data_IF_826903547328
#
_entry.id   IF_826903547328
#
_cell.length_a   1.000
_cell.length_b   1.000
_cell.length_c   1.000
_cell.angle_alpha   90.00
_cell.angle_beta   90.00
_cell.angle_gamma   90.00
#
_symmetry.space_group_name_H-M   'P 1'
#
loop_
_entity.id
_entity.type
_entity.pdbx_description
1 polymer ?
#
# COMPACT_ATOMS: atom_id res chain seq x y z
N UNK A 1 18.30 31.18 -1.80
CA UNK A 1 17.90 29.95 -1.45
C UNK A 1 18.32 29.10 -1.78
N UNK A 2 18.81 28.67 -0.95
CA UNK A 2 19.39 26.86 -1.27
C UNK A 2 18.29 26.26 -2.30
N UNK A 3 17.28 26.25 -1.47
CA UNK A 3 16.22 25.51 -2.14
C UNK A 3 15.93 25.52 -3.77
N UNK A 4 16.34 27.07 -4.21
CA UNK A 4 16.08 27.51 -5.19
C UNK A 4 17.33 26.61 -6.28
N UNK A 5 18.20 26.68 -5.73
CA UNK A 5 19.73 26.13 -6.20
C UNK A 5 19.46 24.28 -6.36
N UNK A 6 18.78 23.86 -5.38
CA UNK A 6 18.10 22.75 -5.39
C UNK A 6 17.50 22.56 -7.08
N UNK A 7 16.32 23.13 -6.60
CA UNK A 7 15.48 22.56 -7.76
C UNK A 7 15.82 22.66 -8.99
N UNK A 8 17.08 23.84 -9.12
CA UNK A 8 17.80 23.75 -10.62
C UNK A 8 18.74 22.69 -10.66
N UNK A 9 19.51 22.02 -9.91
CA UNK A 9 20.50 20.82 -9.88
C UNK A 9 19.15 19.64 -10.15
N UNK A 10 18.19 19.67 -10.07
CA UNK A 10 17.11 18.42 -9.40
C UNK A 10 16.39 19.17 -11.13
N UNK A 11 16.64 19.72 -12.25
CA UNK A 11 16.13 20.07 -13.02
C UNK A 11 14.65 20.59 -12.73
N UNK A 12 14.56 20.82 -12.10
CA UNK A 12 12.98 21.21 -12.01
C UNK A 12 13.10 23.12 -11.87
N UNK A 13 14.00 23.74 -12.56
CA UNK A 13 14.43 25.23 -12.00
C UNK A 13 13.01 26.03 -12.62
N UNK A 14 12.32 25.07 -13.69
CA UNK A 14 10.84 25.87 -14.38
C UNK A 14 10.09 26.45 -12.92
N UNK A 15 9.98 25.39 -11.98
CA UNK A 15 9.22 25.88 -10.95
C UNK A 15 9.58 26.29 -9.66
N UNK A 16 10.64 27.15 -10.14
CA UNK A 16 11.37 28.06 -8.94
C UNK A 16 10.37 29.20 -8.66
N UNK A 17 9.45 29.49 -9.69
CA UNK A 17 8.99 30.74 -9.28
C UNK A 17 7.80 30.38 -8.16
N UNK A 18 6.99 29.17 -8.56
CA UNK A 18 5.90 28.81 -7.57
C UNK A 18 6.09 28.24 -6.01
N UNK A 19 7.72 28.32 -5.81
CA UNK A 19 8.41 28.14 -4.45
C UNK A 19 8.22 30.11 -4.02
N UNK A 20 8.61 30.60 -4.47
CA UNK A 20 8.54 32.16 -4.67
C UNK A 20 7.03 32.48 -4.13
N UNK A 21 6.47 32.45 -4.85
CA UNK A 21 5.19 32.89 -4.63
C UNK A 21 4.14 32.94 -3.74
N UNK A 22 4.41 30.96 -3.75
CA UNK A 22 3.65 30.35 -2.12
C UNK A 22 5.04 30.78 -1.07
N UNK A 23 6.05 31.85 -1.06
CA UNK A 23 6.69 31.78 0.10
C UNK A 23 7.17 31.39 0.94
N UNK A 24 7.85 29.91 0.25
CA UNK A 24 8.75 28.77 0.56
C UNK A 24 9.54 29.26 0.66
N UNK A 25 10.66 29.39 1.75
CA UNK A 25 11.71 29.70 2.40
C UNK A 25 12.64 28.65 2.50
N UNK A 26 14.14 28.41 2.43
CA UNK A 26 15.15 27.52 2.90
C UNK A 26 14.49 26.28 4.23
N UNK A 27 14.06 27.24 5.07
CA UNK A 27 13.34 26.63 6.11
C UNK A 27 12.37 25.77 6.39
N UNK A 28 11.28 26.71 5.70
CA UNK A 28 10.35 25.71 5.47
C UNK A 28 10.13 24.50 4.13
N UNK A 29 10.81 24.81 3.47
CA UNK A 29 11.35 23.94 3.20
C UNK A 29 11.42 22.11 3.25
N UNK A 30 11.69 22.09 4.57
CA UNK A 30 12.58 21.36 4.93
C UNK A 30 11.05 20.52 5.51
N UNK A 31 10.17 21.51 5.43
CA UNK A 31 8.90 20.61 6.61
C UNK A 31 7.64 20.78 5.20
N UNK A 32 7.80 20.29 3.72
CA UNK A 32 7.01 20.93 2.78
C UNK A 32 6.12 19.20 2.97
N UNK A 33 4.86 19.39 3.15
CA UNK A 33 4.03 17.90 3.04
C UNK A 33 3.88 17.57 1.85
N UNK A 34 3.19 16.44 1.89
CA UNK A 34 2.37 16.11 0.23
C UNK A 34 1.38 16.71 -0.27
N UNK A 35 0.87 17.67 1.02
CA UNK A 35 -0.30 18.74 0.25
C UNK A 35 0.27 20.01 -0.45
N UNK A 36 1.29 20.15 0.29
CA UNK A 36 1.61 21.44 -0.66
C UNK A 36 2.34 21.48 -1.67
N UNK A 37 3.17 19.84 -1.15
CA UNK A 37 3.80 19.58 -3.19
C UNK A 37 3.11 19.20 -4.14
N UNK A 38 1.99 18.98 -3.60
CA UNK A 38 1.00 18.98 -4.81
C UNK A 38 0.17 20.03 -5.10
N UNK A 39 0.16 21.44 -4.58
CA UNK A 39 -0.09 22.49 -4.99
C UNK A 39 1.14 23.26 -5.77
N UNK A 40 2.43 23.04 -5.42
CA UNK A 40 3.83 23.47 -5.99
C UNK A 40 3.65 22.71 -7.89
N UNK A 41 3.61 21.89 -7.35
CA UNK A 41 3.25 20.93 -9.01
C UNK A 41 2.05 20.61 -9.49
N UNK A 42 1.87 21.19 -10.32
CA UNK A 42 0.91 21.25 -10.85
C UNK A 42 0.29 19.59 -11.78
N UNK A 43 1.60 19.28 -12.06
CA UNK A 43 2.13 17.82 -12.79
C UNK A 43 2.56 17.00 -12.07
N UNK A 44 2.32 15.63 -12.04
CA UNK A 44 2.47 14.57 -11.61
C UNK A 44 3.85 14.24 -11.91
N UNK A 45 4.77 14.00 -13.33
CA UNK A 45 6.09 13.43 -13.38
C UNK A 45 7.20 14.06 -12.69
N UNK A 46 6.91 16.09 -12.30
CA UNK A 46 8.06 16.83 -11.91
C UNK A 46 7.55 16.04 -10.41
N UNK A 47 6.54 16.39 -9.53
CA UNK A 47 6.00 15.97 -8.62
C UNK A 47 6.51 14.66 -8.08
N UNK A 48 6.54 13.62 -8.55
CA UNK A 48 7.67 12.54 -8.65
C UNK A 48 8.95 12.87 -8.34
N UNK A 49 9.77 13.26 -9.38
CA UNK A 49 11.04 13.70 -9.45
C UNK A 49 11.32 14.49 -8.03
N UNK A 50 10.70 15.61 -7.73
CA UNK A 50 11.20 16.34 -6.42
C UNK A 50 10.80 15.81 -5.35
N UNK A 51 9.52 14.68 -5.04
CA UNK A 51 9.69 13.86 -3.88
C UNK A 51 10.42 12.53 -3.82
N UNK A 52 11.19 12.12 -4.82
CA UNK A 52 12.24 11.09 -4.79
C UNK A 52 13.41 11.81 -4.33
N UNK A 53 13.97 13.11 -5.17
CA UNK A 53 14.81 13.72 -4.88
C UNK A 53 15.40 14.00 -2.93
N UNK A 54 13.83 15.05 -2.69
CA UNK A 54 13.63 15.56 -1.30
C UNK A 54 13.56 14.74 -0.50
N UNK A 55 12.92 13.43 -0.46
CA UNK A 55 13.23 12.00 0.30
C UNK A 55 14.87 11.83 0.28
N UNK A 56 15.43 11.92 -0.36
CA UNK A 56 16.83 11.66 -0.37
C UNK A 56 17.58 12.71 0.19
N UNK A 57 17.09 13.92 -0.12
CA UNK A 57 17.47 15.47 0.81
C UNK A 57 17.96 15.32 2.11
N UNK A 58 16.31 14.65 2.77
CA UNK A 58 15.86 14.98 3.99
C UNK A 58 16.66 13.89 5.06
N UNK A 59 17.24 13.01 3.97
CA UNK A 59 17.75 11.76 5.28
C UNK A 59 19.73 12.10 4.64
N UNK A 60 19.69 13.40 4.03
CA UNK A 60 21.05 13.69 4.17
C UNK A 60 21.15 15.00 5.28
N UNK A 61 19.86 15.65 5.81
CA UNK A 61 20.30 16.63 6.57
C UNK A 61 19.98 15.81 7.92
N UNK A 62 19.66 15.09 7.98
CA UNK A 62 19.99 14.18 9.12
C UNK A 62 20.46 14.48 10.33
N UNK A 63 22.12 15.45 9.99
CA UNK A 63 23.30 14.95 10.44
C UNK A 63 24.01 16.03 10.64
N UNK A 64 23.16 17.16 10.35
CA UNK A 64 23.54 19.04 11.12
C UNK A 64 22.49 19.83 11.60
N UNK A 65 22.80 19.45 13.79
CA UNK A 65 22.08 20.35 14.55
C UNK A 65 23.41 21.01 15.03
N UNK A 66 24.24 21.52 15.01
CA UNK A 66 24.92 22.82 15.51
C UNK A 66 26.18 21.32 16.84
N UNK A 67 27.26 21.96 15.89
CA UNK A 67 28.36 23.32 16.74
C UNK A 67 29.26 23.59 15.74
N UNK A 68 30.80 24.36 15.66
CA UNK A 68 31.23 24.17 15.30
C UNK A 68 32.72 23.98 15.84
N UNK A 69 33.74 23.51 15.17
CA UNK A 69 35.03 23.21 15.56
C UNK A 69 36.03 22.24 15.27
N UNK A 70 36.93 22.46 14.20
CA UNK A 70 38.22 22.10 14.27
C UNK A 70 38.46 20.44 14.27
N UNK A 71 39.40 19.97 13.03
CA UNK A 71 40.29 19.20 13.12
C UNK A 71 40.50 17.78 13.84
N UNK A 72 41.01 17.21 12.78
CA UNK A 72 42.01 15.80 12.83
C UNK A 72 41.52 14.39 13.59
N UNK A 73 41.14 13.30 12.34
CA UNK A 73 42.15 12.32 13.25
C UNK A 73 41.97 11.47 13.94
N UNK A 74 42.19 9.77 13.53
CA UNK A 74 42.47 8.58 14.54
C UNK A 74 41.55 7.96 15.39
N UNK A 75 41.09 6.83 14.79
CA UNK A 75 40.99 5.61 15.48
C UNK A 75 40.85 5.01 16.57
N UNK A 76 40.17 3.66 16.56
CA UNK A 76 40.22 2.40 17.94
C UNK A 76 38.94 2.12 19.10
N UNK A 77 38.06 1.01 18.70
CA UNK A 77 37.15 0.19 19.20
C UNK A 77 37.16 0.67 20.93
N UNK A 78 35.88 0.40 21.54
CA UNK A 78 35.65 -0.54 22.22
C UNK A 78 33.78 -0.25 22.57
N UNK A 79 33.43 -1.87 22.85
CA UNK A 79 31.95 -2.18 23.31
C UNK A 79 31.70 -1.74 24.32
N UNK A 80 30.94 -1.16 25.22
CA UNK A 80 30.37 -1.17 26.29
C UNK A 80 28.66 -1.01 26.14
N UNK A 81 27.85 -1.84 26.54
CA UNK A 81 26.10 -1.80 27.04
C UNK A 81 26.03 -1.95 28.74
N UNK A 82 25.37 -1.13 29.16
CA UNK A 82 24.68 -0.87 30.27
C UNK A 82 22.93 -1.21 29.61
N UNK A 83 22.91 -2.21 30.16
CA UNK A 83 20.93 -2.50 30.33
C UNK A 83 20.08 -1.54 30.87
N UNK A 84 18.76 -1.37 31.38
CA UNK A 84 17.78 -0.74 31.82
C UNK A 84 17.66 -1.68 33.45
N UNK A 85 18.11 -0.79 34.34
CA UNK A 85 17.99 -0.85 35.85
C UNK A 85 16.96 0.37 35.96
N UNK A 86 15.80 0.84 36.53
CA UNK A 86 15.04 -0.17 36.90
C UNK A 86 14.23 0.53 37.87
N UNK A 87 12.63 0.64 38.08
CA UNK A 87 11.33 0.85 38.79
C UNK A 87 11.60 1.85 39.92
N UNK A 88 11.23 3.32 40.28
CA UNK A 88 10.62 3.76 41.06
C UNK A 88 10.04 5.20 40.95
N UNK A 89 8.64 4.74 40.89
CA UNK A 89 7.77 6.21 40.88
C UNK A 89 7.93 6.44 42.47
N UNK A 90 7.89 7.89 42.95
CA UNK A 90 7.50 8.57 44.44
C UNK A 90 5.76 9.18 44.08
N UNK A 91 5.15 8.30 44.83
CA UNK A 91 3.64 8.80 45.13
C UNK A 91 3.45 10.16 45.52
N UNK A 92 3.05 11.03 45.68
CA UNK A 92 2.60 12.01 46.21
C UNK A 92 0.69 12.60 45.87
N UNK A 93 -0.02 12.05 46.14
CA UNK A 93 -1.00 12.30 47.58
C UNK A 93 -1.65 14.08 46.66
N UNK A 94 -2.90 13.98 46.58
CA UNK A 94 -3.93 14.67 46.85
C UNK A 94 -3.84 16.06 45.65
N UNK A 95 -5.11 15.81 44.92
CA UNK A 95 -6.31 16.86 44.26
C UNK A 95 -7.90 16.01 44.31
N UNK A 96 -8.39 16.16 45.01
CA UNK A 96 -9.91 15.79 44.70
C UNK A 96 -10.74 16.32 43.36
N UNK A 97 -10.24 15.82 42.34
CA UNK A 97 -11.48 16.78 41.14
C UNK A 97 -12.81 15.49 41.03
N UNK A 98 -13.80 15.98 41.24
CA UNK A 98 -15.01 15.02 40.76
C UNK A 98 -14.92 14.36 39.77
N UNK A 99 -14.88 13.17 39.61
CA UNK A 99 -15.23 12.19 38.29
C UNK A 99 -16.78 12.27 38.12
N UNK A 100 -17.26 13.05 37.75
CA UNK A 100 -18.31 12.92 36.68
C UNK A 100 -18.53 11.21 35.56
N UNK A 101 -19.14 10.41 36.96
CA UNK A 101 -19.35 9.02 36.17
C UNK A 101 -20.98 8.89 35.79
N UNK A 102 -20.56 9.30 34.34
CA UNK A 102 -21.88 9.28 32.92
C UNK A 102 -22.62 7.90 33.21
N UNK A 103 -23.60 7.97 33.79
CA UNK A 103 -24.51 7.39 33.96
C UNK A 103 -25.55 7.65 32.76
N UNK A 104 -25.87 6.53 31.92
CA UNK A 104 -26.41 6.89 30.61
C UNK A 104 -27.73 6.78 30.93
N UNK A 105 -28.64 8.05 30.63
CA UNK A 105 -30.37 7.94 30.87
C UNK A 105 -31.14 6.60 30.93
N UNK A 106 -31.99 6.55 31.72
CA UNK A 106 -32.66 5.41 31.53
C UNK A 106 -33.48 5.57 30.05
N UNK A 107 -34.02 6.78 29.60
CA UNK A 107 -34.78 7.04 28.74
C UNK A 107 -34.01 6.45 27.38
N UNK A 108 -32.74 6.71 27.16
CA UNK A 108 -32.18 6.38 26.08
C UNK A 108 -31.80 4.44 25.86
N UNK A 109 -31.68 3.98 27.07
CA UNK A 109 -32.31 2.30 27.26
C UNK A 109 -33.10 1.91 26.74
N UNK A 110 -34.10 2.77 26.78
CA UNK A 110 -35.52 2.35 26.26
C UNK A 110 -35.57 2.47 24.84
N UNK A 111 -34.95 3.62 24.16
CA UNK A 111 -34.89 3.87 22.75
C UNK A 111 -34.29 2.56 22.05
N UNK A 112 -33.45 2.23 22.53
CA UNK A 112 -32.41 0.71 22.24
C UNK A 112 -33.18 -0.60 22.43
N UNK A 113 -34.68 -0.77 23.02
CA UNK A 113 -34.87 -2.47 23.30
C UNK A 113 -35.94 -1.74 22.54
N UNK A 114 -36.53 -0.91 21.48
CA UNK A 114 -37.81 -0.83 21.02
C UNK A 114 -37.57 -0.31 19.17
N UNK A 115 -36.27 -0.84 18.73
CA UNK A 115 -35.98 -1.13 17.79
C UNK A 115 -36.22 -2.91 17.26
N UNK A 116 -37.48 -3.09 17.07
CA UNK A 116 -38.35 -3.80 16.14
C UNK A 116 -37.67 -3.57 14.72
N UNK A 117 -35.80 -4.50 14.71
CA UNK A 117 -35.74 -4.05 13.05
C UNK A 117 -36.12 -5.42 12.28
N UNK A 118 -36.72 -4.50 11.06
CA UNK A 118 -37.21 -5.73 10.55
C UNK A 118 -35.77 -6.45 9.76
N UNK A 119 -35.85 -8.02 9.87
CA UNK A 119 -34.75 -8.32 9.10
C UNK A 119 -34.15 -7.87 8.25
N UNK A 120 -32.70 -7.65 8.84
CA UNK A 120 -31.78 -6.69 7.69
C UNK A 120 -31.45 -8.23 7.14
N UNK A 121 -31.74 -8.70 6.11
CA UNK A 121 -31.04 -9.65 5.58
C UNK A 121 -30.06 -9.37 5.42
N UNK A 122 -28.87 -10.34 6.21
CA UNK A 122 -27.52 -10.50 6.19
C UNK A 122 -27.38 -10.37 4.31
N UNK A 123 -27.54 -9.58 3.59
CA UNK A 123 -26.76 -9.73 2.36
C UNK A 123 -25.64 -10.36 2.70
N UNK A 124 -25.46 -11.72 2.12
CA UNK A 124 -24.43 -12.75 2.24
C UNK A 124 -23.90 -12.20 1.12
N UNK A 125 -22.63 -11.51 1.54
CA UNK A 125 -21.71 -11.18 0.29
C UNK A 125 -21.76 -12.19 -0.48
N UNK A 126 -21.70 -12.02 -1.71
CA UNK A 126 -21.48 -13.07 -2.93
C UNK A 126 -19.63 -13.33 -2.84
N UNK A 127 -19.23 -13.99 -2.21
CA UNK A 127 -17.48 -14.38 -2.48
C UNK A 127 -17.31 -14.41 -3.83
N UNK A 128 -16.41 -13.65 -4.07
CA UNK A 128 -15.62 -14.49 -5.61
C UNK A 128 -14.71 -15.56 -4.94
N UNK A 129 -14.49 -15.98 -4.03
CA UNK A 129 -13.65 -17.58 -3.76
C UNK A 129 -14.75 -18.50 -3.37
N UNK A 130 -14.68 -19.63 -2.92
CA UNK A 130 -15.36 -20.70 -2.55
C UNK A 130 -16.49 -20.21 -1.50
N UNK A 131 -17.27 -21.14 -0.97
CA UNK A 131 -18.36 -20.52 -0.38
C UNK A 131 -18.16 -19.66 1.06
N UNK A 132 -16.82 -20.19 1.37
CA UNK A 132 -16.02 -19.78 2.99
C UNK A 132 -14.95 -18.75 2.48
N UNK A 133 -14.32 -18.04 1.44
CA UNK A 133 -14.15 -17.16 0.95
C UNK A 133 -12.60 -17.20 0.77
N UNK A 134 -11.72 -15.98 1.04
CA UNK A 134 -10.85 -15.84 0.71
C UNK A 134 -9.84 -16.25 1.99
N UNK A 135 -10.04 -16.51 3.18
CA UNK A 135 -9.52 -17.18 4.32
C UNK A 135 -9.13 -18.55 3.76
N UNK A 136 -10.43 -18.93 3.69
CA UNK A 136 -10.10 -20.59 3.23
C UNK A 136 -9.50 -20.98 1.86
N UNK A 137 -9.29 -20.36 1.10
CA UNK A 137 -8.65 -20.44 0.02
C UNK A 137 -6.95 -20.21 0.59
N UNK A 138 -6.94 -19.39 1.06
CA UNK A 138 -4.89 -19.17 1.81
C UNK A 138 -4.90 -20.36 2.76
N UNK A 139 -5.80 -21.47 3.84
CA UNK A 139 -5.44 -22.14 4.28
C UNK A 139 -5.30 -23.10 3.77
N UNK A 140 -5.32 -23.20 2.32
CA UNK A 140 -5.17 -24.50 1.49
C UNK A 140 -3.36 -24.79 0.88
N UNK A 141 -2.63 -23.57 1.30
CA UNK A 141 -1.32 -23.46 0.78
C UNK A 141 -0.11 -23.08 1.75
N UNK A 142 1.14 -23.74 2.22
CA UNK A 142 2.06 -23.12 2.53
C UNK A 142 2.37 -21.60 3.23
N UNK A 143 2.14 -21.06 1.71
CA UNK A 143 2.22 -19.72 1.90
C UNK A 143 1.03 -19.40 2.17
N UNK A 144 -0.18 -19.45 2.15
CA UNK A 144 -1.25 -18.94 2.42
C UNK A 144 -1.12 -18.40 3.82
N UNK A 145 -0.46 -20.08 4.73
CA UNK A 145 -0.68 -19.61 6.17
C UNK A 145 0.31 -18.71 6.28
N UNK A 146 1.56 -18.53 5.92
CA UNK A 146 2.47 -17.92 6.20
C UNK A 146 1.60 -16.31 6.32
N UNK A 147 0.99 -16.04 4.80
CA UNK A 147 0.25 -14.91 4.87
C UNK A 147 -0.98 -14.26 5.61
N UNK A 148 -1.87 -15.28 6.38
CA UNK A 148 -2.21 -15.56 7.09
C UNK A 148 -1.50 -15.04 8.71
N UNK A 149 -0.48 -15.42 9.33
CA UNK A 149 -0.21 -15.25 10.40
C UNK A 149 0.66 -13.64 10.29
N UNK A 150 0.64 -12.94 9.22
CA UNK A 150 0.91 -11.76 9.15
C UNK A 150 0.19 -10.98 8.68
N UNK A 151 -1.31 -11.02 9.40
CA UNK A 151 -2.30 -10.18 9.08
C UNK A 151 -2.49 -8.67 8.64
N UNK A 152 -1.70 -8.08 10.25
CA UNK A 152 -1.97 -6.86 10.00
C UNK A 152 -0.73 -6.45 9.38
N UNK A 153 0.65 -6.55 8.87
CA UNK A 153 1.28 -6.19 8.19
C UNK A 153 2.61 -7.44 7.00
N UNK A 154 1.79 -7.16 5.71
CA UNK A 154 2.14 -7.88 4.93
C UNK A 154 3.11 -7.24 4.43
N UNK A 155 4.32 -7.52 4.01
CA UNK A 155 5.41 -7.39 3.44
C UNK A 155 5.36 -7.55 1.55
N UNK A 156 5.94 -7.17 0.78
CA UNK A 156 6.06 -7.30 -0.55
C UNK A 156 5.88 -8.23 -1.40
N UNK A 157 7.02 -9.11 -0.42
CA UNK A 157 6.72 -10.82 -0.72
C UNK A 157 5.52 -11.85 -1.01
N UNK A 158 5.04 -11.70 0.86
CA UNK A 158 4.02 -11.58 0.63
C UNK A 158 2.27 -11.30 -0.27
N UNK A 159 2.52 -10.31 -0.41
CA UNK A 159 1.91 -9.54 -1.28
C UNK A 159 1.94 -10.47 -3.06
N UNK A 160 2.74 -10.56 -3.20
CA UNK A 160 2.94 -11.28 -4.32
C UNK A 160 2.70 -13.15 -4.59
N UNK A 161 2.85 -13.40 -3.48
CA UNK A 161 2.55 -14.54 -3.06
C UNK A 161 0.74 -14.64 -3.42
N UNK A 162 0.38 -13.98 -2.44
CA UNK A 162 -1.37 -13.83 -2.69
C UNK A 162 -1.71 -13.28 -3.55
N UNK A 163 -1.01 -12.01 -4.21
CA UNK A 163 -1.73 -12.05 -5.57
C UNK A 163 -1.62 -13.44 -6.41
N UNK A 164 -0.65 -14.39 -6.82
CA UNK A 164 -0.55 -15.43 -7.49
C UNK A 164 -1.60 -16.86 -6.50
N UNK A 165 -2.01 -16.69 -5.60
CA UNK A 165 -2.69 -17.69 -4.67
C UNK A 165 -4.01 -17.31 -5.50
N UNK A 166 -4.69 -16.22 -5.57
CA UNK A 166 -6.03 -15.35 -5.64
C UNK A 166 -6.07 -15.49 -7.14
N UNK A 167 -5.05 -15.12 -8.13
CA UNK A 167 -5.43 -15.27 -9.75
C UNK A 167 -5.40 -16.98 -10.20
N UNK A 168 -4.33 -17.45 -9.85
CA UNK A 168 -4.48 -18.94 -9.93
C UNK A 168 -5.54 -19.50 -9.57
N UNK A 169 -6.66 -19.04 -8.31
CA UNK A 169 -7.83 -20.00 -8.02
C UNK A 169 -8.90 -19.70 -8.57
N UNK A 170 -8.67 -18.27 -9.01
CA UNK A 170 -10.01 -17.87 -10.43
C UNK A 170 -9.81 -18.35 -11.79
N UNK A 171 -8.60 -18.83 -11.87
CA UNK A 171 -8.37 -19.41 -13.35
C UNK A 171 -8.08 -20.76 -12.94
N UNK A 172 -8.81 -21.73 -11.90
CA UNK A 172 -8.68 -22.75 -11.89
C UNK A 172 -10.28 -23.26 -12.25
N UNK A 173 -11.11 -22.79 -12.20
CA UNK A 173 -12.23 -22.76 -12.42
C UNK A 173 -12.28 -22.89 -13.85
N UNK A 174 -13.35 -24.11 -14.40
CA UNK A 174 -13.37 -24.85 -15.59
C UNK A 174 -13.76 -24.04 -16.23
N UNK A 175 -14.23 -22.77 -16.28
CA UNK A 175 -14.57 -21.48 -17.65
C UNK A 175 -13.97 -20.46 -17.68
N UNK A 176 -13.12 -20.14 -17.01
CA UNK A 176 -12.30 -19.09 -16.74
C UNK A 176 -11.22 -18.93 -17.68
N UNK A 177 -11.55 -18.38 -18.70
CA UNK A 177 -10.63 -18.03 -19.69
C UNK A 177 -10.17 -16.39 -19.42
N UNK A 178 -10.79 -15.63 -19.12
CA UNK A 178 -10.43 -13.94 -18.40
C UNK A 178 -11.14 -13.76 -16.66
N UNK A 179 -10.76 -13.07 -16.10
CA UNK A 179 -11.23 -12.86 -15.21
C UNK A 179 -11.80 -11.39 -15.35
N UNK A 180 -13.11 -10.70 -14.75
CA UNK A 180 -13.75 -9.45 -15.32
C UNK A 180 -13.34 -8.59 -14.42
N UNK A 181 -13.63 -7.60 -14.51
CA UNK A 181 -13.40 -6.13 -13.56
C UNK A 181 -14.02 -6.43 -12.60
N UNK A 182 -15.36 -7.09 -12.33
CA UNK A 182 -16.02 -7.07 -10.85
C UNK A 182 -15.55 -8.37 -10.26
N UNK A 183 -14.94 -9.34 -10.76
CA UNK A 183 -14.20 -10.14 -10.04
C UNK A 183 -13.01 -9.44 -9.45
N UNK A 184 -11.85 -8.90 -9.78
CA UNK A 184 -10.74 -7.99 -9.40
C UNK A 184 -11.35 -7.05 -7.90
N UNK A 185 -12.24 -6.29 -8.59
CA UNK A 185 -13.03 -5.41 -7.63
C UNK A 185 -13.18 -6.10 -6.42
N UNK A 186 -13.84 -6.90 -6.36
CA UNK A 186 -14.58 -8.19 -5.33
C UNK A 186 -13.38 -8.60 -4.81
N UNK A 187 -12.42 -9.33 -5.64
CA UNK A 187 -11.51 -9.69 -5.16
C UNK A 187 -10.45 -8.51 -4.00
N UNK A 188 -10.41 -7.62 -4.21
CA UNK A 188 -9.07 -6.59 -3.75
C UNK A 188 -10.23 -6.24 -1.90
N UNK A 189 -11.79 -6.29 -2.44
CA UNK A 189 -12.76 -5.78 -1.05
C UNK A 189 -12.45 -6.88 -0.51
N UNK A 190 -12.11 -8.11 -0.52
CA UNK A 190 -12.31 -9.33 0.36
C UNK A 190 -10.52 -9.19 0.58
N UNK A 191 -9.58 -9.02 0.43
CA UNK A 191 -8.02 -8.97 0.68
C UNK A 191 -8.30 -7.92 1.94
N UNK A 192 -9.32 -6.68 1.71
CA UNK A 192 -9.07 -5.39 2.63
C UNK A 192 -9.93 -5.66 4.05
N UNK A 193 -10.83 -6.64 3.77
CA UNK A 193 -11.47 -7.41 4.85
C UNK A 193 -10.22 -8.12 5.43
N UNK A 194 -9.74 -8.97 4.85
CA UNK A 194 -8.43 -9.91 5.67
C UNK A 194 -7.47 -9.39 6.05
N UNK A 195 -7.15 -8.02 5.54
CA UNK A 195 -5.69 -7.18 5.67
C UNK A 195 -6.02 -6.16 6.22
N UNK A 196 -6.40 -5.31 7.05
CA UNK A 196 -6.78 -3.94 7.32
C UNK A 196 -5.44 -3.41 7.14
N UNK A 197 -4.25 -3.41 7.11
CA UNK A 197 -2.96 -2.83 6.51
C UNK A 197 -2.89 -2.49 5.23
N UNK A 198 -3.78 -3.13 4.58
CA UNK A 198 -3.78 -2.72 2.66
C UNK A 198 -4.42 -1.86 2.21
N UNK A 199 -4.33 -1.13 1.04
CA UNK A 199 -5.15 -0.57 0.66
C UNK A 199 -5.56 -1.11 -0.82
N UNK A 200 -6.92 -0.86 -1.24
CA UNK A 200 -7.57 -1.33 -2.47
C UNK A 200 -6.57 -0.94 -3.48
N UNK A 201 -6.48 0.19 -3.89
CA UNK A 201 -4.85 0.66 -4.31
C UNK A 201 -3.64 -0.17 -5.14
N UNK A 202 -3.73 -0.97 -4.10
CA UNK A 202 -2.20 -2.06 -4.35
C UNK A 202 -2.86 -2.92 -5.41
N UNK A 203 -4.44 -3.73 -4.59
CA UNK A 203 -4.40 -4.83 -4.74
C UNK A 203 -4.96 -4.49 -6.28
N UNK A 204 -6.05 -3.72 -6.81
CA UNK A 204 -6.48 -3.61 -8.11
C UNK A 204 -6.70 -1.82 -8.04
N UNK A 205 -6.82 -1.42 -9.32
CA UNK A 205 -6.98 -0.35 -9.63
C UNK A 205 -7.85 -0.11 -11.41
N UNK A 206 -8.85 -0.09 -11.30
CA UNK A 206 -9.87 -0.40 -12.43
C UNK A 206 -9.27 0.33 -13.59
N UNK A 207 -9.69 0.61 -14.87
CA UNK A 207 -9.50 1.33 -15.83
C UNK A 207 -10.59 2.19 -15.54
N UNK A 208 -9.87 3.73 -15.73
CA UNK A 208 -10.53 4.95 -15.86
C UNK A 208 -10.43 5.89 -17.01
N UNK A 209 -11.52 6.50 -17.41
CA UNK A 209 -11.12 7.82 -18.60
C UNK A 209 -10.79 9.10 -17.50
N UNK A 210 -9.56 9.70 -17.65
CA UNK A 210 -9.54 10.86 -16.93
C UNK A 210 -10.56 11.69 -17.40
N UNK A 211 -10.84 13.03 -17.26
CA UNK A 211 -11.37 13.99 -17.75
C UNK A 211 -10.91 14.91 -18.86
N UNK A 212 -9.26 14.65 -19.15
CA UNK A 212 -8.40 15.13 -20.24
C UNK A 212 -8.50 14.15 -21.02
N UNK A 213 -9.39 13.36 -21.38
CA UNK A 213 -9.32 12.05 -22.48
C UNK A 213 -8.62 11.10 -22.92
N UNK A 214 -7.42 11.14 -21.59
CA UNK A 214 -6.31 10.21 -21.46
C UNK A 214 -7.13 8.77 -20.35
N UNK A 215 -6.82 7.90 -20.98
CA UNK A 215 -7.17 6.65 -20.72
C UNK A 215 -6.10 6.01 -19.63
N UNK A 216 -6.69 5.66 -18.90
CA UNK A 216 -5.79 5.24 -17.60
C UNK A 216 -5.88 3.71 -17.48
N UNK A 217 -4.85 2.98 -17.74
CA UNK A 217 -4.82 1.41 -17.95
C UNK A 217 -5.20 0.73 -16.23
N UNK A 218 -5.92 -0.21 -16.32
CA UNK A 218 -5.80 -1.03 -14.95
C UNK A 218 -4.54 -1.53 -14.50
N UNK A 219 -4.20 -1.35 -13.23
CA UNK A 219 -2.77 -1.63 -12.22
C UNK A 219 -3.42 -2.53 -11.07
N UNK A 220 -1.93 -2.72 -10.18
CA UNK A 220 -2.35 -2.90 -8.93
C UNK A 220 -1.87 -4.49 -9.05
N UNK A 221 -1.64 -5.08 -8.09
CA UNK A 221 -0.89 -6.22 -8.02
C UNK A 221 -1.40 -7.19 -8.49
N UNK A 222 -3.01 -7.70 -8.36
CA UNK A 222 -4.22 -8.80 -9.22
C UNK A 222 -3.69 -8.34 -10.28
N UNK A 223 -3.96 -7.26 -10.59
CA UNK A 223 -3.94 -7.01 -12.92
C UNK A 223 -2.92 -7.48 -13.31
N UNK A 224 -1.28 -7.04 -12.38
CA UNK A 224 -0.22 -6.95 -12.98
C UNK A 224 0.18 -8.73 -13.32
N UNK A 225 -0.54 -9.92 -11.97
CA UNK A 225 -0.22 -11.27 -12.41
C UNK A 225 -0.91 -11.82 -12.67
N UNK A 226 -2.61 -11.36 -13.30
CA UNK A 226 -3.19 -11.93 -14.28
C UNK A 226 -2.69 -12.01 -15.79
N UNK A 227 -2.27 -10.82 -16.15
CA UNK A 227 -1.42 -9.90 -17.54
C UNK A 227 -0.27 -11.11 -17.46
N UNK A 228 0.84 -10.86 -16.65
CA UNK A 228 1.52 -12.57 -16.76
C UNK A 228 1.57 -13.80 -17.08
N UNK A 229 0.14 -14.06 -16.21
CA UNK A 229 -0.25 -15.38 -16.13
C UNK A 229 -0.81 -15.23 -17.64
N UNK A 230 -1.53 -14.57 -18.35
CA UNK A 230 -1.98 -14.40 -19.83
C UNK A 230 -0.88 -14.64 -21.23
N UNK A 231 -0.23 -13.51 -20.89
CA UNK A 231 1.26 -13.77 -21.53
C UNK A 231 2.15 -14.84 -21.56
N UNK A 232 2.12 -15.60 -20.24
CA UNK A 232 2.91 -17.41 -20.32
C UNK A 232 1.97 -18.45 -20.93
N UNK A 233 0.37 -18.15 -20.79
CA UNK A 233 -0.07 -18.87 -21.46
C UNK A 233 -0.25 -18.83 -22.80
N UNK A 234 -0.19 -17.42 -23.30
CA UNK A 234 -0.31 -17.12 -24.84
C UNK A 234 1.18 -18.03 -25.11
N UNK A 235 2.16 -17.52 -24.69
CA UNK A 235 3.55 -18.25 -25.34
C UNK A 235 3.55 -20.09 -25.38
N UNK A 236 2.98 -20.84 -24.16
CA UNK A 236 3.11 -22.10 -24.11
C UNK A 236 1.66 -22.80 -25.35
N UNK A 237 0.73 -21.75 -25.48
CA UNK A 237 -0.24 -22.44 -26.60
C UNK A 237 0.70 -22.30 -27.71
N UNK A 238 1.15 -21.15 -27.98
CA UNK A 238 1.99 -21.21 -29.23
C UNK A 238 3.05 -22.21 -29.40
N UNK A 239 4.13 -22.94 -28.37
CA UNK A 239 4.72 -23.91 -28.60
C UNK A 239 4.26 -25.24 -29.03
N UNK A 240 3.03 -25.51 -27.83
CA UNK A 240 2.45 -26.67 -28.24
C UNK A 240 1.94 -26.44 -29.57
N UNK A 241 0.95 -25.60 -30.10
CA UNK A 241 0.92 -25.84 -32.04
C UNK A 241 2.07 -25.98 -32.52
N UNK A 242 2.95 -25.60 -32.23
CA UNK A 242 4.71 -25.60 -33.62
C UNK A 242 5.04 -26.62 -33.27
N UNK A 243 5.07 -27.54 -32.15
CA UNK A 243 5.07 -28.78 -31.80
C UNK A 243 4.21 -29.71 -32.44
N UNK A 244 2.95 -29.49 -32.78
CA UNK A 244 2.23 -30.60 -33.35
C UNK A 244 2.23 -30.47 -34.85
N UNK A 245 2.57 -29.16 -35.36
CA UNK A 245 3.03 -29.03 -36.91
C UNK A 245 3.99 -30.20 -37.16
N UNK A 246 5.08 -29.73 -36.23
CA UNK A 246 6.77 -30.51 -36.53
C UNK A 246 5.84 -32.15 -36.78
N UNK A 247 5.67 -32.85 -35.37
CA UNK A 247 5.10 -33.82 -35.51
C UNK A 247 4.10 -34.36 -36.53
N UNK A 248 3.21 -33.86 -37.09
CA UNK A 248 2.63 -34.21 -37.91
C UNK A 248 3.09 -34.41 -39.60
N UNK A 249 3.94 -33.17 -39.35
CA UNK A 249 5.15 -33.52 -40.68
C UNK A 249 5.84 -34.51 -41.12
N UNK A 250 6.19 -35.13 -40.26
CA UNK A 250 7.27 -35.98 -39.06
C UNK A 250 6.58 -37.81 -40.08
N UNK A 251 4.83 -37.52 -39.85
CA UNK A 251 4.26 -38.88 -40.01
C UNK A 251 3.85 -39.07 -41.65
N UNK A 252 4.24 -38.45 -42.48
CA UNK A 252 3.45 -38.01 -43.27
C UNK A 252 4.68 -38.27 -44.28
N UNK A 253 5.69 -38.41 -44.34
CA UNK A 253 7.31 -38.90 -44.86
C UNK A 253 7.59 -40.60 -44.36
#
# INVERSE_FOLDING_TARGET
MQCLNLLEQWGLSKFAQNFIDEGITDDSFSLLDDKTIQELFDKAGPRLIFKQKYNGYLSSEGHHGTTEGTGQSHDQQSIYIPGPSGCSTPVDTSSASDFYVFEPDKELLKILDETDNPPVKKIRRSSVFSTDGLEELLTKSTDGRVILMNRHKLNNDMRQKLSKLIINDLFSREECTEIKRDTFMKAADEIINLFPGEQRETSYIPYCSAKTGLRMPARGKLWSKYVNIKAALRIANQSLLSREIIMTRRTVQ
#
